data_IF_805411907820
#
_entry.id   IF_805411907820
#
_cell.length_a   1.000
_cell.length_b   1.000
_cell.length_c   1.000
_cell.angle_alpha   90.00
_cell.angle_beta   90.00
_cell.angle_gamma   90.00
#
_symmetry.space_group_name_H-M   'P 1'
#
loop_
_entity.id
_entity.type
_entity.pdbx_description
1 polymer ?
#
# COMPACT_ATOMS: atom_id res chain seq x y z
N UNK A 1 -33.80 11.02 -41.42
CA UNK A 1 -33.11 10.10 -41.34
C UNK A 1 -31.00 9.99 -41.56
N UNK A 2 -31.10 11.01 -42.15
CA UNK A 2 -29.59 11.56 -42.70
C UNK A 2 -28.83 12.18 -41.32
N UNK A 3 -29.64 13.11 -40.89
CA UNK A 3 -29.28 13.66 -39.75
C UNK A 3 -29.40 13.20 -37.91
N UNK A 4 -30.15 11.95 -37.81
CA UNK A 4 -30.08 10.95 -36.87
C UNK A 4 -28.83 9.83 -36.57
N UNK A 5 -28.25 9.42 -37.65
CA UNK A 5 -27.19 8.60 -37.76
C UNK A 5 -25.85 10.15 -37.66
N UNK A 6 -25.40 11.15 -38.26
CA UNK A 6 -24.36 11.76 -37.97
C UNK A 6 -24.65 12.06 -36.07
N UNK A 7 -25.44 12.49 -35.59
CA UNK A 7 -25.72 12.64 -34.44
C UNK A 7 -25.26 11.20 -33.67
N UNK A 8 -24.95 10.44 -33.62
CA UNK A 8 -24.91 9.31 -33.47
C UNK A 8 -23.41 9.00 -33.29
N UNK A 9 -22.48 9.09 -34.65
CA UNK A 9 -21.54 8.67 -34.74
C UNK A 9 -20.57 9.94 -33.57
N UNK A 10 -21.31 11.14 -34.08
CA UNK A 10 -20.00 11.90 -32.62
C UNK A 10 -19.73 11.64 -31.31
N UNK A 11 -21.00 10.67 -30.29
CA UNK A 11 -20.78 10.53 -29.37
C UNK A 11 -20.32 8.83 -29.04
N UNK A 12 -20.21 8.18 -30.07
CA UNK A 12 -20.07 6.67 -30.55
C UNK A 12 -18.28 7.01 -30.80
N UNK A 13 -17.74 8.30 -31.34
CA UNK A 13 -16.45 7.80 -31.82
C UNK A 13 -15.67 8.93 -30.87
N UNK A 14 -16.33 9.77 -30.27
CA UNK A 14 -15.82 10.23 -28.60
C UNK A 14 -15.71 8.96 -28.02
N UNK A 15 -16.44 8.68 -27.44
CA UNK A 15 -16.48 7.53 -26.68
C UNK A 15 -15.24 6.03 -27.15
N UNK A 16 -15.59 5.60 -28.27
CA UNK A 16 -14.28 4.84 -28.86
C UNK A 16 -12.52 5.73 -28.88
N UNK A 17 -13.01 6.74 -28.60
CA UNK A 17 -11.63 7.57 -28.78
C UNK A 17 -10.88 7.92 -26.95
N UNK A 18 -12.63 8.26 -26.31
CA UNK A 18 -12.10 8.16 -24.69
C UNK A 18 -11.59 6.76 -24.45
N UNK A 19 -11.98 5.53 -24.25
CA UNK A 19 -11.97 4.45 -23.94
C UNK A 19 -10.84 3.53 -24.44
N UNK A 20 -10.64 4.03 -25.58
CA UNK A 20 -9.35 3.22 -26.58
C UNK A 20 -8.16 4.25 -25.62
N UNK A 21 -8.37 5.47 -25.72
CA UNK A 21 -7.03 6.69 -24.55
C UNK A 21 -6.98 5.38 -23.34
N UNK A 22 -7.76 5.09 -22.99
CA UNK A 22 -7.11 4.86 -21.44
C UNK A 22 -6.72 3.08 -21.76
N UNK A 23 -6.92 2.46 -22.79
CA UNK A 23 -6.80 1.15 -23.03
C UNK A 23 -5.49 1.15 -23.16
N UNK A 24 -4.78 2.00 -23.87
CA UNK A 24 -3.98 2.36 -24.85
C UNK A 24 -2.78 3.10 -23.69
N UNK A 25 -3.35 3.84 -22.61
CA UNK A 25 -2.52 4.36 -21.74
C UNK A 25 -1.45 3.58 -21.02
N UNK A 26 -0.34 4.55 -20.94
CA UNK A 26 1.31 3.39 -20.02
C UNK A 26 0.68 2.65 -19.12
N UNK A 27 1.89 2.20 -18.62
CA UNK A 27 1.58 1.66 -17.32
C UNK A 27 1.29 -0.29 -17.29
N UNK A 28 1.03 -0.89 -16.39
CA UNK A 28 0.35 -2.07 -15.82
C UNK A 28 -0.93 -2.20 -15.69
N UNK A 29 -1.87 -1.18 -15.22
CA UNK A 29 -3.28 -1.92 -14.76
C UNK A 29 -3.99 -2.84 -15.32
N UNK A 30 -4.70 -3.33 -14.72
CA UNK A 30 -5.44 -4.00 -15.58
C UNK A 30 -6.33 -3.77 -16.58
N UNK A 31 -7.20 -4.01 -17.85
CA UNK A 31 -7.97 -3.75 -18.47
C UNK A 31 -9.41 -3.65 -17.84
N UNK A 32 -9.66 -4.36 -16.50
CA UNK A 32 -11.22 -3.54 -15.83
C UNK A 32 -10.34 -2.91 -14.76
N UNK A 33 -9.63 -2.76 -13.97
CA UNK A 33 -8.90 -1.60 -13.43
C UNK A 33 -8.94 -0.29 -14.24
N UNK A 34 -8.42 -0.07 -15.17
CA UNK A 34 -8.74 0.88 -16.72
C UNK A 34 -10.22 1.02 -16.77
N UNK A 35 -11.22 0.38 -16.80
CA UNK A 35 -12.51 0.70 -17.51
C UNK A 35 -12.89 1.11 -16.11
N UNK A 36 -12.56 0.18 -14.86
CA UNK A 36 -13.42 1.14 -13.78
C UNK A 36 -13.13 2.64 -13.35
N UNK A 37 -11.84 2.84 -13.52
CA UNK A 37 -10.96 4.45 -13.10
C UNK A 37 -11.96 5.08 -14.34
N UNK A 38 -12.11 4.84 -15.56
CA UNK A 38 -12.67 5.82 -16.66
C UNK A 38 -13.41 5.95 -16.35
N UNK A 39 -14.64 5.21 -16.06
CA UNK A 39 -16.05 4.68 -15.51
C UNK A 39 -16.29 5.60 -14.48
N UNK A 40 -15.42 6.18 -13.25
CA UNK A 40 -15.53 6.58 -12.05
C UNK A 40 -15.16 7.87 -12.67
N UNK A 41 -14.33 8.54 -13.43
CA UNK A 41 -13.65 9.68 -13.81
C UNK A 41 -15.06 10.79 -14.82
N UNK A 42 -15.65 9.47 -15.50
CA UNK A 42 -16.43 9.80 -16.17
C UNK A 42 -18.26 9.73 -15.38
N UNK A 43 -18.46 10.16 -14.08
CA UNK A 43 -18.82 10.37 -13.09
C UNK A 43 -20.54 9.30 -12.86
N UNK A 44 -19.51 7.84 -13.52
CA UNK A 44 -20.12 6.39 -13.11
C UNK A 44 -19.59 6.19 -11.86
N UNK A 45 -19.12 6.86 -10.83
CA UNK A 45 -18.72 6.12 -9.79
C UNK A 45 -19.90 5.62 -8.67
N UNK A 46 -20.80 5.78 -8.86
CA UNK A 46 -21.99 5.16 -7.89
C UNK A 46 -22.07 3.76 -8.63
N UNK A 47 -22.34 4.04 -9.82
CA UNK A 47 -22.57 2.65 -10.83
C UNK A 47 -21.15 1.49 -10.41
N UNK A 48 -20.21 1.93 -10.55
CA UNK A 48 -19.11 0.66 -10.48
C UNK A 48 -19.15 0.55 -8.82
N UNK A 49 -19.55 0.92 -8.19
CA UNK A 49 -19.24 1.04 -6.55
C UNK A 49 -20.82 0.08 -6.05
N UNK A 50 -21.56 0.18 -7.10
CA UNK A 50 -22.46 -0.92 -7.00
C UNK A 50 -22.65 -2.17 -7.45
N UNK A 51 -21.80 -2.04 -8.65
CA UNK A 51 -21.21 -3.28 -9.09
C UNK A 51 -20.38 -4.24 -8.36
N UNK A 52 -19.61 -3.48 -7.59
CA UNK A 52 -18.69 -3.91 -6.40
C UNK A 52 -19.18 -4.34 -5.11
N UNK A 53 -20.48 -4.05 -4.93
CA UNK A 53 -21.12 -4.34 -3.81
C UNK A 53 -21.49 -5.46 -4.23
N UNK A 54 -22.40 -5.78 -5.53
CA UNK A 54 -23.26 -6.70 -5.65
C UNK A 54 -22.23 -7.51 -6.01
N UNK A 55 -20.70 -7.53 -6.48
CA UNK A 55 -19.89 -8.44 -6.24
C UNK A 55 -19.01 -9.11 -5.30
N UNK A 56 -19.50 -8.45 -4.24
CA UNK A 56 -19.22 -8.63 -2.68
C UNK A 56 -20.11 -9.11 -2.21
N UNK A 57 -21.49 -9.53 -2.25
CA UNK A 57 -22.29 -9.79 -1.99
C UNK A 57 -22.66 -11.71 -2.60
N UNK A 58 -22.15 -11.09 -3.65
CA UNK A 58 -21.97 -12.70 -4.77
C UNK A 58 -20.71 -13.89 -3.95
N UNK A 59 -19.86 -13.26 -3.86
CA UNK A 59 -18.29 -13.50 -3.31
C UNK A 59 -18.00 -13.15 -2.71
N UNK A 60 -18.52 -12.93 -1.20
CA UNK A 60 -18.43 -12.62 0.03
C UNK A 60 -16.72 -13.68 0.18
N UNK A 61 -15.48 -12.30 1.51
CA UNK A 61 -14.61 -13.78 1.97
C UNK A 61 -14.78 -14.74 3.06
N UNK A 62 -14.67 -15.80 2.41
CA UNK A 62 -14.22 -17.28 2.78
C UNK A 62 -14.28 -17.09 4.33
N UNK A 63 -15.24 -18.06 5.53
CA UNK A 63 -15.21 -17.52 6.20
C UNK A 63 -14.52 -19.09 6.85
N UNK A 64 -13.49 -19.47 7.97
CA UNK A 64 -12.68 -20.62 8.02
C UNK A 64 -12.12 -21.46 7.20
N UNK A 65 -11.42 -22.23 7.24
CA UNK A 65 -10.58 -22.82 6.65
C UNK A 65 -9.33 -23.03 7.33
N UNK A 66 -8.07 -23.50 6.29
CA UNK A 66 -6.65 -23.57 6.98
C UNK A 66 -6.04 -22.45 5.28
N UNK A 67 -5.00 -22.29 6.15
CA UNK A 67 -4.42 -21.64 5.10
C UNK A 67 -3.53 -22.53 3.62
N UNK A 68 -3.59 -21.70 2.93
CA UNK A 68 -3.41 -22.59 1.26
C UNK A 68 -1.33 -23.43 1.49
N UNK A 69 -0.83 -23.16 3.25
CA UNK A 69 0.48 -23.58 3.28
C UNK A 69 0.78 -23.28 4.84
N UNK A 70 2.28 -23.48 4.76
CA UNK A 70 2.52 -22.84 6.93
C UNK A 70 2.63 -21.33 6.28
N UNK A 71 3.22 -20.32 7.42
CA UNK A 71 3.67 -19.36 7.58
C UNK A 71 4.66 -19.06 6.66
N UNK A 72 4.89 -17.91 5.67
CA UNK A 72 6.04 -17.82 4.79
C UNK A 72 7.28 -17.54 5.15
N UNK A 73 8.57 -18.78 5.30
CA UNK A 73 9.73 -18.68 5.70
C UNK A 73 10.47 -17.73 5.04
N UNK A 74 10.68 -16.06 5.00
CA UNK A 74 11.41 -15.45 4.36
C UNK A 74 13.50 -16.04 4.53
N UNK A 75 13.53 -15.95 3.25
CA UNK A 75 15.39 -16.15 2.90
C UNK A 75 16.10 -14.83 2.76
N UNK A 76 16.59 -14.43 3.62
CA UNK A 76 17.13 -12.67 3.35
C UNK A 76 18.14 -13.04 2.37
N UNK A 77 17.48 -11.81 1.02
CA UNK A 77 18.12 -11.33 -0.16
C UNK A 77 19.17 -11.02 -0.01
N UNK A 78 20.67 -11.51 0.03
CA UNK A 78 21.75 -10.63 0.10
C UNK A 78 22.06 -10.09 -0.88
N UNK A 79 22.42 -8.77 -0.87
CA UNK A 79 22.81 -7.51 -2.07
C UNK A 79 24.14 -7.94 -2.27
N UNK A 80 24.23 -8.55 -2.96
CA UNK A 80 25.86 -8.50 -3.72
C UNK A 80 26.15 -10.11 -4.03
N UNK A 81 27.16 -9.85 -5.33
CA UNK A 81 27.52 -11.97 -5.52
C UNK A 81 28.44 -11.97 -4.58
N UNK A 82 28.22 -13.27 -4.17
CA UNK A 82 29.71 -14.05 -3.54
C UNK A 82 29.39 -15.46 -3.12
N UNK A 83 30.06 -16.31 -3.21
CA UNK A 83 30.10 -17.86 -3.37
C UNK A 83 29.87 -18.19 -2.15
N UNK A 84 28.92 -19.43 -2.17
CA UNK A 84 27.75 -20.50 -1.65
C UNK A 84 29.41 -21.08 -0.78
N UNK A 85 29.56 -20.58 0.92
CA UNK A 85 29.97 -21.66 1.53
C UNK A 85 28.93 -22.21 2.26
N UNK A 86 28.55 -23.69 2.74
CA UNK A 86 27.60 -24.93 3.21
C UNK A 86 27.51 -23.83 4.48
N UNK A 87 26.46 -23.78 4.76
CA UNK A 87 26.28 -23.56 6.60
C UNK A 87 25.06 -24.90 7.08
N UNK A 88 25.99 -25.64 7.91
CA UNK A 88 24.96 -26.82 8.55
C UNK A 88 23.86 -26.28 9.45
N UNK A 89 22.78 -27.24 9.81
CA UNK A 89 21.75 -27.00 10.50
C UNK A 89 22.34 -26.71 12.12
N UNK A 90 21.83 -25.51 12.43
CA UNK A 90 22.08 -24.98 14.09
C UNK A 90 20.66 -24.55 14.55
N UNK A 91 20.19 -25.58 15.76
CA UNK A 91 19.11 -25.10 16.69
C UNK A 91 18.06 -23.80 16.40
N UNK A 92 16.56 -24.13 16.80
CA UNK A 92 15.92 -23.37 16.82
C UNK A 92 16.63 -22.12 18.37
N UNK A 93 16.30 -20.86 17.90
CA UNK A 93 16.60 -19.76 18.84
C UNK A 93 15.23 -19.21 18.98
N UNK A 94 14.49 -19.22 20.23
CA UNK A 94 14.02 -18.94 21.00
C UNK A 94 13.94 -16.98 21.27
N UNK A 95 14.00 -16.35 20.89
CA UNK A 95 14.82 -15.09 20.84
C UNK A 95 14.98 -14.16 19.36
N UNK A 96 13.95 -13.73 18.75
CA UNK A 96 14.15 -12.43 18.10
C UNK A 96 15.17 -11.67 17.81
N UNK A 97 16.38 -11.55 17.19
CA UNK A 97 17.69 -10.58 17.11
C UNK A 97 17.50 -9.50 16.74
N UNK A 98 16.38 -8.87 16.58
CA UNK A 98 15.76 -7.93 15.87
C UNK A 98 15.19 -6.61 17.01
N UNK A 99 15.04 -7.04 18.26
CA UNK A 99 14.23 -6.57 19.19
C UNK A 99 13.07 -6.21 18.90
N UNK A 100 12.08 -6.65 17.92
CA UNK A 100 10.67 -6.39 17.59
C UNK A 100 10.32 -7.40 18.66
N UNK A 101 9.17 -7.07 19.43
CA UNK A 101 8.46 -8.08 19.47
C UNK A 101 7.22 -8.80 18.23
N UNK A 102 6.61 -10.37 18.83
CA UNK A 102 6.31 -10.74 18.05
C UNK A 102 5.37 -10.35 17.70
N UNK A 103 4.02 -9.90 16.99
CA UNK A 103 2.50 -9.97 16.67
C UNK A 103 1.74 -10.96 17.06
N UNK A 104 1.21 -10.66 18.11
CA UNK A 104 -0.02 -11.57 18.70
C UNK A 104 -0.85 -12.06 17.42
N UNK A 105 -1.13 -13.46 17.39
CA UNK A 105 -1.64 -14.21 16.67
C UNK A 105 -3.39 -13.88 17.15
N UNK A 106 -3.92 -13.24 15.76
CA UNK A 106 -5.12 -12.77 15.88
C UNK A 106 -6.27 -13.97 15.78
N UNK A 107 -5.91 -15.16 15.85
CA UNK A 107 -6.86 -16.68 15.68
C UNK A 107 -5.77 -17.39 16.39
N UNK A 108 -6.66 -17.91 17.03
CA UNK A 108 -6.51 -19.34 18.40
C UNK A 108 -7.27 -20.35 17.42
N UNK A 109 -6.40 -21.42 18.07
CA UNK A 109 -4.80 -21.47 18.02
C UNK A 109 -3.87 -20.89 17.20
N UNK A 110 -2.95 -20.23 17.85
CA UNK A 110 -1.96 -19.68 16.89
C UNK A 110 -1.20 -20.82 16.18
N UNK A 111 -0.83 -20.69 14.74
CA UNK A 111 -0.09 -21.56 14.06
C UNK A 111 1.57 -21.26 13.84
N UNK A 112 2.55 -22.11 13.58
CA UNK A 112 3.90 -22.01 13.81
C UNK A 112 4.22 -20.73 12.82
N UNK A 113 5.28 -20.08 13.69
CA UNK A 113 5.80 -18.89 12.76
C UNK A 113 4.95 -17.60 13.11
N UNK A 114 3.51 -17.72 13.37
CA UNK A 114 2.72 -16.74 12.89
C UNK A 114 3.16 -15.28 13.98
N UNK A 115 3.03 -14.34 13.49
CA UNK A 115 3.51 -13.04 13.70
C UNK A 115 5.02 -12.67 14.46
N UNK A 116 6.07 -13.92 13.99
CA UNK A 116 7.60 -13.74 14.20
C UNK A 116 8.17 -13.15 12.87
N UNK A 117 8.87 -11.83 13.43
CA UNK A 117 9.50 -11.16 12.42
C UNK A 117 11.02 -12.34 11.80
N UNK A 118 11.12 -11.65 10.55
CA UNK A 118 12.00 -12.18 9.73
C UNK A 118 12.51 -11.41 8.89
N UNK A 119 14.09 -11.05 8.38
CA UNK A 119 14.56 -10.24 8.14
C UNK A 119 14.54 -10.55 5.85
N UNK A 120 13.80 -9.73 5.68
CA UNK A 120 13.51 -9.89 4.13
C UNK A 120 14.52 -8.77 3.50
N UNK A 121 15.29 -8.06 4.03
CA UNK A 121 16.26 -6.77 3.53
C UNK A 121 17.25 -6.93 4.63
N UNK A 122 18.63 -7.17 4.10
CA UNK A 122 19.40 -6.62 5.09
C UNK A 122 20.56 -5.88 4.80
N UNK A 123 20.98 -4.56 5.19
CA UNK A 123 21.61 -3.42 4.46
C UNK A 123 22.63 -3.34 5.63
N UNK A 124 24.25 -3.65 4.96
CA UNK A 124 25.35 -3.66 6.27
C UNK A 124 25.20 -4.29 7.66
N UNK A 125 24.53 -5.62 7.07
CA UNK A 125 24.65 -6.34 8.40
C UNK A 125 23.44 -6.19 9.38
N UNK A 126 22.59 -5.06 8.84
CA UNK A 126 21.47 -5.20 9.55
C UNK A 126 20.16 -4.82 8.88
N UNK A 127 18.98 -5.76 9.48
CA UNK A 127 17.72 -5.81 8.61
C UNK A 127 17.33 -4.32 8.33
N UNK A 128 17.07 -3.82 7.04
CA UNK A 128 16.43 -2.82 6.72
C UNK A 128 14.97 -2.61 6.67
N UNK A 129 14.57 -4.40 6.06
CA UNK A 129 13.23 -4.36 5.82
C UNK A 129 12.97 -6.16 6.65
N UNK A 130 12.12 -5.78 7.48
CA UNK A 130 11.55 -7.27 8.58
C UNK A 130 10.08 -7.38 8.08
N UNK A 131 9.68 -8.67 7.39
CA UNK A 131 8.64 -8.99 7.56
C UNK A 131 7.87 -10.10 8.72
N UNK A 132 6.51 -10.04 8.60
CA UNK A 132 5.88 -10.88 9.55
C UNK A 132 4.85 -10.94 9.08
N UNK A 133 4.17 -12.59 9.26
CA UNK A 133 2.82 -13.05 8.63
C UNK A 133 2.00 -13.46 9.46
N UNK A 134 0.90 -13.43 9.51
CA UNK A 134 -0.20 -14.05 10.42
C UNK A 134 -1.47 -14.08 9.92
N UNK A 135 -2.67 -14.94 10.37
CA UNK A 135 -4.04 -14.86 9.80
C UNK A 135 -4.57 -13.43 9.83
N UNK A 136 -5.69 -12.78 9.30
CA UNK A 136 -6.22 -11.46 9.71
C UNK A 136 -6.65 -11.20 11.34
N UNK A 137 -8.11 -12.54 11.12
CA UNK A 137 -8.52 -12.16 12.16
C UNK A 137 -9.36 -13.93 12.36
N UNK A 138 -10.10 -13.92 13.69
CA UNK A 138 -10.66 -15.62 14.03
C UNK A 138 -11.95 -16.16 13.27
N UNK A 139 -12.11 -15.30 12.00
CA UNK A 139 -12.97 -15.82 11.43
C UNK A 139 -12.88 -15.97 9.68
N UNK A 140 -11.48 -15.06 9.39
CA UNK A 140 -11.18 -15.50 8.14
C UNK A 140 -9.75 -16.10 7.84
N UNK A 141 -9.77 -17.26 8.77
CA UNK A 141 -8.81 -18.30 8.98
C UNK A 141 -7.92 -18.47 7.93
N UNK A 142 -8.81 -18.96 6.62
CA UNK A 142 -7.66 -19.41 5.11
C UNK A 142 -6.68 -18.07 4.69
N UNK A 143 -7.01 -16.88 5.16
CA UNK A 143 -6.01 -16.14 4.76
C UNK A 143 -4.67 -15.55 5.26
N UNK A 144 -4.04 -14.90 4.94
CA UNK A 144 -2.87 -14.07 5.12
C UNK A 144 -2.64 -12.98 4.93
N UNK A 145 -2.09 -11.99 5.87
CA UNK A 145 -1.86 -10.54 6.28
C UNK A 145 -0.32 -10.70 6.62
N UNK A 146 0.20 -9.49 5.62
CA UNK A 146 1.88 -9.82 5.27
C UNK A 146 2.01 -8.10 6.33
N UNK A 147 2.84 -8.43 7.24
CA UNK A 147 3.23 -6.82 7.87
C UNK A 147 5.08 -6.65 7.69
N UNK A 148 5.05 -5.29 7.40
CA UNK A 148 6.87 -4.95 7.05
C UNK A 148 6.72 -3.70 8.17
N UNK A 149 8.25 -4.18 8.63
CA UNK A 149 8.73 -2.83 9.94
C UNK A 149 10.08 -2.75 8.32
N UNK A 150 10.24 -1.06 7.96
CA UNK A 150 11.36 -0.31 7.29
C UNK A 150 12.04 0.40 8.43
N UNK A 151 13.45 0.28 8.43
CA UNK A 151 14.59 0.55 9.34
C UNK A 151 14.53 2.29 8.19
N UNK A 152 14.16 3.54 9.30
CA UNK A 152 14.61 4.73 8.20
C UNK A 152 15.65 5.22 8.59
N UNK A 153 16.80 4.39 9.20
CA UNK A 153 18.12 4.99 9.17
C UNK A 153 19.06 4.42 8.28
N UNK A 154 18.49 3.55 7.79
CA UNK A 154 18.99 2.79 6.67
C UNK A 154 18.39 3.34 5.42
N UNK A 155 17.05 3.66 5.46
CA UNK A 155 16.05 3.64 4.12
C UNK A 155 15.30 5.01 4.15
N UNK A 156 15.47 5.37 2.91
CA UNK A 156 14.68 6.71 2.28
C UNK A 156 13.26 6.32 1.80
N UNK A 157 12.03 7.40 1.92
CA UNK A 157 11.00 6.80 1.19
C UNK A 157 10.99 8.53 0.49
N UNK A 158 10.32 8.51 -0.72
CA UNK A 158 10.21 9.14 -1.97
C UNK A 158 8.64 9.09 -2.09
N UNK A 159 8.07 9.71 -2.76
CA UNK A 159 6.59 9.71 -3.46
C UNK A 159 6.83 10.49 -4.73
N UNK A 160 6.23 9.53 -5.45
CA UNK A 160 5.96 9.70 -6.69
C UNK A 160 4.84 9.95 -7.41
N UNK A 161 4.11 10.98 -7.99
CA UNK A 161 2.96 11.19 -8.52
C UNK A 161 2.50 9.84 -9.42
N UNK A 162 1.31 9.84 -9.23
CA UNK A 162 0.85 9.47 -10.50
C UNK A 162 0.05 9.96 -11.81
N UNK A 163 0.18 9.44 -12.93
CA UNK A 163 -0.30 10.35 -13.87
C UNK A 163 -1.46 10.57 -14.18
N UNK A 164 -2.34 10.51 -13.20
CA UNK A 164 -3.69 10.26 -12.90
C UNK A 164 -4.07 11.06 -11.60
N UNK A 165 -3.65 9.93 -10.80
CA UNK A 165 -3.54 10.12 -8.94
C UNK A 165 -2.66 10.51 -8.88
N UNK A 166 -2.02 12.38 -8.03
CA UNK A 166 -2.62 12.86 -8.22
C UNK A 166 -3.24 14.18 -9.79
N UNK A 167 -2.46 13.35 -10.61
CA UNK A 167 -2.31 13.78 -12.01
C UNK A 167 -1.80 15.07 -12.16
N UNK A 168 -2.38 15.64 -13.28
CA UNK A 168 -1.73 17.33 -13.19
C UNK A 168 -0.11 17.11 -14.14
N UNK A 169 0.58 18.10 -13.85
CA UNK A 169 2.05 18.39 -14.63
C UNK A 169 2.50 18.99 -13.31
N UNK A 170 4.24 19.31 -13.91
CA UNK A 170 5.39 20.00 -12.91
C UNK A 170 5.81 19.54 -12.03
N UNK A 171 5.44 18.59 -11.59
CA UNK A 171 5.85 17.84 -10.37
C UNK A 171 7.49 17.27 -10.49
N UNK A 172 8.52 17.30 -9.82
CA UNK A 172 9.82 16.95 -9.89
C UNK A 172 9.67 15.70 -9.72
N UNK A 173 9.35 14.81 -8.99
CA UNK A 173 9.25 13.15 -9.30
C UNK A 173 8.40 12.61 -10.39
N UNK A 174 9.30 11.85 -10.91
CA UNK A 174 8.58 11.36 -12.23
C UNK A 174 7.51 9.98 -11.67
N UNK A 175 6.62 9.65 -12.73
CA UNK A 175 5.51 8.71 -12.76
C UNK A 175 5.99 7.29 -12.13
N UNK A 176 7.28 6.90 -12.10
CA UNK A 176 7.36 5.80 -12.61
C UNK A 176 8.98 5.96 -11.53
N UNK A 177 9.70 4.70 -10.46
CA UNK A 177 11.05 4.66 -10.70
C UNK A 177 11.95 4.84 -11.77
N UNK A 178 13.00 6.24 -11.59
CA UNK A 178 14.04 6.29 -12.99
C UNK A 178 14.71 5.00 -12.97
N UNK A 179 15.28 4.93 -14.24
CA UNK A 179 16.75 4.08 -14.03
C UNK A 179 17.76 4.37 -13.00
N UNK A 180 17.74 5.61 -13.23
CA UNK A 180 19.43 6.03 -12.45
C UNK A 180 18.73 5.83 -10.40
N UNK A 181 17.55 5.41 -10.45
CA UNK A 181 17.23 5.00 -8.93
C UNK A 181 17.02 3.63 -8.55
N UNK A 182 17.32 2.50 -9.32
CA UNK A 182 17.00 1.10 -9.54
C UNK A 182 17.99 0.55 -8.77
N UNK A 183 19.26 0.80 -9.02
CA UNK A 183 20.62 0.14 -8.05
C UNK A 183 20.19 0.57 -6.50
N UNK A 184 19.48 1.52 -5.97
CA UNK A 184 19.34 1.96 -4.43
C UNK A 184 17.60 1.23 -4.66
N UNK A 185 16.97 1.32 -5.17
CA UNK A 185 15.48 0.52 -5.23
C UNK A 185 15.68 -0.35 -4.26
N UNK A 186 14.60 -0.68 -2.60
CA UNK A 186 14.93 -1.66 -2.59
C UNK A 186 13.27 -1.82 -2.20
N UNK A 187 12.08 -1.23 -1.61
CA UNK A 187 10.73 -1.66 -2.18
C UNK A 187 10.31 -0.83 -2.33
N UNK A 188 9.01 -0.93 -2.98
CA UNK A 188 7.96 -0.14 -3.53
C UNK A 188 6.44 -0.16 -2.53
N UNK A 189 5.69 0.61 -2.44
CA UNK A 189 4.26 0.13 -2.21
C UNK A 189 3.24 1.26 -2.30
N UNK A 190 2.15 0.73 -2.33
CA UNK A 190 1.02 1.55 -2.66
C UNK A 190 0.52 2.89 -1.89
N UNK A 191 0.36 4.32 -2.78
CA UNK A 191 -0.17 5.63 -1.57
C UNK A 191 -1.42 4.80 -1.06
N UNK A 192 -2.07 6.30 -0.73
CA UNK A 192 -3.60 6.49 -0.75
C UNK A 192 -4.82 5.98 -1.63
N UNK A 193 -5.98 6.80 -1.22
CA UNK A 193 -7.10 6.50 -1.76
C UNK A 193 -7.51 7.74 -2.97
N UNK A 194 -7.56 7.31 -4.03
CA UNK A 194 -7.88 8.70 -5.23
C UNK A 194 -8.44 10.13 -4.44
N UNK A 195 -7.85 10.92 -4.88
CA UNK A 195 -7.83 12.57 -4.37
C UNK A 195 -10.07 12.64 -3.96
N UNK A 196 -10.65 12.35 -4.60
CA UNK A 196 -11.93 12.39 -4.64
C UNK A 196 -12.57 11.16 -3.47
N UNK A 197 -12.10 10.31 -3.07
CA UNK A 197 -12.78 9.54 -2.24
C UNK A 197 -11.63 9.94 -0.63
N UNK A 198 -10.42 9.94 -0.80
CA UNK A 198 -9.60 10.25 -0.04
C UNK A 198 -10.09 10.94 1.55
N UNK A 199 -10.61 11.73 1.20
CA UNK A 199 -10.88 13.18 1.77
C UNK A 199 -10.28 13.89 2.62
N UNK A 200 -9.05 13.90 1.85
CA UNK A 200 -7.98 14.20 2.12
C UNK A 200 -6.89 15.15 0.81
N UNK A 201 -5.64 16.28 1.01
CA UNK A 201 -4.92 16.70 0.12
C UNK A 201 -4.13 15.70 0.15
N UNK A 202 -3.24 16.70 -1.56
CA UNK A 202 -1.92 16.07 -1.69
C UNK A 202 -1.41 17.24 -1.89
N UNK A 203 0.15 17.16 -1.62
CA UNK A 203 1.06 18.47 -1.30
C UNK A 203 2.81 17.69 -1.50
N UNK A 204 3.53 18.25 -2.81
CA UNK A 204 4.71 17.71 -2.83
C UNK A 204 5.59 19.17 -3.66
N UNK A 205 6.40 19.43 -2.74
CA UNK A 205 7.41 20.15 -3.72
C UNK A 205 7.02 21.76 -3.70
N UNK A 206 6.35 22.17 -2.70
CA UNK A 206 5.69 23.72 -2.94
C UNK A 206 4.94 23.48 -3.97
N UNK A 207 3.99 22.42 -4.50
CA UNK A 207 2.73 22.33 -5.46
C UNK A 207 1.77 21.80 -4.41
N UNK A 208 0.53 22.05 -4.68
CA UNK A 208 -0.69 21.92 -4.19
C UNK A 208 -1.90 21.31 -5.23
N UNK A 209 -2.05 19.35 -5.40
CA UNK A 209 -2.83 19.76 -5.95
C UNK A 209 -4.24 19.33 -5.67
N UNK A 210 -4.32 19.23 -4.19
CA UNK A 210 -5.43 19.16 -3.47
C UNK A 210 -4.95 19.54 -2.03
N UNK A 211 -5.53 20.69 -1.54
CA UNK A 211 -5.95 21.52 -0.57
C UNK A 211 -5.53 20.40 1.07
N UNK A 212 -4.76 20.84 1.66
CA UNK A 212 -4.77 19.64 2.83
C UNK A 212 -5.95 19.87 4.15
N UNK A 213 -6.59 18.97 4.65
CA UNK A 213 -7.26 18.94 5.74
C UNK A 213 -6.61 19.20 6.94
N UNK A 214 -7.44 19.93 7.62
CA UNK A 214 -6.86 19.72 9.37
C UNK A 214 -7.56 18.74 10.32
N UNK A 215 -6.84 17.84 10.56
CA UNK A 215 -7.15 16.80 11.33
C UNK A 215 -7.20 15.53 10.64
N UNK A 216 -7.14 15.67 8.92
CA UNK A 216 -7.12 14.06 8.49
C UNK A 216 -5.65 13.57 8.85
N UNK A 217 -5.15 12.21 8.54
CA UNK A 217 -3.93 11.42 8.69
C UNK A 217 -3.31 11.75 7.44
N UNK A 218 -2.29 12.45 7.70
CA UNK A 218 -1.11 12.17 6.94
C UNK A 218 0.19 11.44 6.57
N UNK A 219 0.30 10.98 5.79
CA UNK A 219 1.83 10.87 5.73
C UNK A 219 2.69 11.88 5.03
N UNK A 220 3.98 11.93 5.42
CA UNK A 220 4.41 13.25 5.89
C UNK A 220 5.86 12.78 5.43
N UNK A 221 6.73 13.28 4.57
CA UNK A 221 7.92 13.28 3.92
C UNK A 221 8.68 14.43 4.25
N UNK A 222 10.18 13.68 4.68
CA UNK A 222 11.07 14.88 5.04
C UNK A 222 12.40 15.34 3.62
N UNK A 223 12.90 16.22 3.81
CA UNK A 223 13.99 16.12 2.84
C UNK A 223 15.50 15.18 3.15
N UNK A 224 15.56 14.76 4.45
CA UNK A 224 16.17 13.93 4.83
C UNK A 224 15.71 12.50 4.25
N UNK A 225 15.19 12.33 3.63
CA UNK A 225 14.16 11.12 3.38
C UNK A 225 13.00 10.36 4.47
N UNK A 226 13.33 10.77 5.62
CA UNK A 226 12.38 10.35 6.43
C UNK A 226 10.85 10.41 6.48
N UNK A 227 9.96 9.89 6.94
CA UNK A 227 8.48 10.55 6.84
C UNK A 227 8.12 9.87 8.39
N UNK A 228 6.59 10.59 8.31
CA UNK A 228 6.14 10.37 9.54
C UNK A 228 3.99 10.09 9.34
N UNK A 229 3.77 9.61 10.11
CA UNK A 229 2.29 9.64 10.11
C UNK A 229 1.95 10.14 11.46
N UNK A 230 0.89 11.23 10.65
CA UNK A 230 0.67 12.16 11.82
C UNK A 230 -0.99 12.58 11.56
N UNK A 231 -1.33 13.17 12.22
CA UNK A 231 -2.82 14.01 12.57
C UNK A 231 -2.13 15.59 12.35
N UNK A 232 -2.85 15.91 10.37
CA UNK A 232 -2.38 17.14 9.98
C UNK A 232 -2.80 17.94 11.11
N UNK A 233 -1.86 19.12 11.50
CA UNK A 233 -2.19 20.33 12.37
C UNK A 233 -3.25 21.30 11.51
N UNK A 234 -2.40 21.41 9.89
CA UNK A 234 -3.39 22.44 9.25
C UNK A 234 -2.31 23.17 9.38
N UNK A 235 -2.35 24.20 8.40
CA UNK A 235 -1.27 25.69 8.01
C UNK A 235 -0.58 25.21 6.56
N UNK A 236 0.33 25.35 6.14
CA UNK A 236 1.07 25.05 5.16
C UNK A 236 2.11 24.46 5.70
N UNK A 237 3.00 23.24 4.49
CA UNK A 237 3.95 22.29 4.94
C UNK A 237 5.53 22.90 5.37
N UNK A 238 5.80 22.81 6.37
CA UNK A 238 7.03 23.79 6.91
C UNK A 238 8.17 23.17 5.99
N UNK A 239 9.26 24.06 5.90
CA UNK A 239 10.73 24.72 4.92
C UNK A 239 11.09 23.31 4.71
N UNK A 240 10.87 22.02 5.70
CA UNK A 240 11.65 20.47 5.75
C UNK A 240 10.79 19.24 5.30
N UNK A 241 9.73 20.38 4.80
CA UNK A 241 8.62 18.70 4.10
C UNK A 241 8.71 19.00 2.98
N UNK A 242 8.67 17.68 1.78
CA UNK A 242 9.35 17.80 0.54
C UNK A 242 7.39 17.17 0.03
N UNK A 243 7.01 16.41 1.15
CA UNK A 243 5.28 15.59 0.26
C UNK A 243 4.53 15.66 1.73
N UNK A 244 3.20 15.86 1.57
CA UNK A 244 2.41 15.37 2.29
C UNK A 244 1.08 14.53 1.45
N UNK A 245 0.82 13.87 1.63
CA UNK A 245 -0.20 12.43 1.22
C UNK A 245 -0.51 11.96 2.41
N UNK A 246 -2.52 12.79 2.25
CA UNK A 246 -3.34 12.43 3.51
C UNK A 246 -4.67 11.57 2.89
N UNK A 247 -4.66 10.82 3.72
CA UNK A 247 -5.97 9.76 3.26
C UNK A 247 -6.91 9.58 4.87
N UNK A 248 -8.33 10.15 4.81
CA UNK A 248 -8.89 9.67 5.70
C UNK A 248 -8.47 10.11 7.04
N UNK A 249 -8.91 9.72 8.27
CA UNK A 249 -8.78 9.88 9.76
C UNK A 249 -7.48 8.92 10.09
N UNK A 250 -6.83 9.07 11.12
CA UNK A 250 -5.93 7.89 11.89
C UNK A 250 -6.80 6.92 12.63
N UNK A 251 -6.24 5.62 12.08
CA UNK A 251 -6.92 4.54 12.42
C UNK A 251 -6.38 4.35 14.08
N UNK A 252 -5.08 4.80 14.04
CA UNK A 252 -4.32 4.41 15.47
C UNK A 252 -3.56 5.85 15.41
N UNK A 253 -4.19 6.39 17.11
CA UNK A 253 -3.30 8.02 17.82
C UNK A 253 -3.64 7.38 19.04
N UNK A 254 -2.08 7.72 19.52
CA UNK A 254 -1.06 7.46 20.37
C UNK A 254 -1.02 5.91 21.01
N UNK A 255 -1.35 5.10 20.28
CA UNK A 255 -1.63 3.48 20.28
C UNK A 255 -2.86 2.55 20.50
N UNK A 256 -3.79 3.84 20.40
CA UNK A 256 -5.32 3.51 21.16
C UNK A 256 -5.89 3.41 19.58
N UNK A 257 -6.61 2.57 19.38
CA UNK A 257 -7.26 2.29 18.18
C UNK A 257 -8.24 3.94 17.91
N UNK A 258 -8.82 4.01 16.65
CA UNK A 258 -10.10 5.34 16.72
C UNK A 258 -10.93 5.27 17.20
N UNK A 259 -11.70 6.07 17.90
CA UNK A 259 -12.81 5.83 18.52
C UNK A 259 -13.93 5.56 17.66
N UNK A 260 -14.09 5.86 16.69
CA UNK A 260 -14.94 5.28 15.67
C UNK A 260 -14.55 4.84 14.59
N UNK A 261 -13.85 3.80 15.06
CA UNK A 261 -13.11 2.23 14.43
C UNK A 261 -13.97 1.35 13.47
N UNK A 262 -15.65 1.31 14.40
CA UNK A 262 -16.68 0.54 13.67
C UNK A 262 -17.38 1.52 13.44
N UNK A 263 -17.25 2.60 12.97
CA UNK A 263 -17.79 3.78 12.14
C UNK A 263 -18.72 2.76 11.00
N UNK A 264 -19.94 2.99 10.62
CA UNK A 264 -20.65 2.29 9.41
C UNK A 264 -20.62 3.55 8.31
N UNK A 265 -20.17 4.48 8.91
CA UNK A 265 -20.32 6.31 7.75
C UNK A 265 -19.17 5.71 6.58
N UNK A 266 -19.85 6.56 5.32
CA UNK A 266 -18.64 6.59 4.44
C UNK A 266 -17.67 7.58 4.41
N UNK A 267 -17.92 8.46 5.69
CA UNK A 267 -17.37 9.58 5.88
C UNK A 267 -16.00 8.78 6.21
N UNK A 268 -16.04 8.19 7.46
CA UNK A 268 -14.86 8.23 8.08
C UNK A 268 -13.67 6.73 7.56
N UNK A 269 -14.70 5.83 6.91
CA UNK A 269 -13.53 4.86 6.56
C UNK A 269 -13.82 4.85 5.01
N UNK A 270 -14.33 5.59 4.27
CA UNK A 270 -14.91 5.29 2.69
C UNK A 270 -15.82 4.50 2.32
N UNK A 271 -15.74 4.22 1.02
CA UNK A 271 -17.10 3.44 0.80
C UNK A 271 -17.39 1.74 0.83
N UNK A 272 -16.43 1.36 1.78
CA UNK A 272 -16.39 0.23 2.02
C UNK A 272 -16.72 0.72 3.75
N UNK A 273 -18.17 -0.03 4.20
CA UNK A 273 -18.62 0.61 5.53
C UNK A 273 -17.93 0.15 6.73
N UNK A 274 -16.99 0.38 7.11
CA UNK A 274 -16.44 0.02 8.95
C UNK A 274 -16.43 -1.43 9.22
N UNK A 275 -16.69 -2.01 9.85
CA UNK A 275 -16.32 -3.49 10.61
C UNK A 275 -17.26 -4.40 9.21
N UNK A 276 -17.82 -4.33 8.46
CA UNK A 276 -19.17 -5.01 7.71
C UNK A 276 -18.60 -5.53 6.37
N UNK A 277 -17.72 -5.09 5.93
CA UNK A 277 -16.77 -5.29 4.75
C UNK A 277 -15.34 -5.94 4.70
N UNK A 278 -15.37 -6.91 4.35
CA UNK A 278 -14.02 -7.36 4.51
C UNK A 278 -12.74 -7.18 3.02
N UNK A 279 -11.92 -6.93 2.96
CA UNK A 279 -11.06 -6.70 1.60
C UNK A 279 -9.71 -6.78 1.49
N UNK A 280 -8.92 -7.16 0.55
CA UNK A 280 -8.29 -6.15 0.54
C UNK A 280 -8.00 -4.39 1.16
N UNK A 281 -6.75 -4.88 2.05
CA UNK A 281 -6.74 -2.96 2.81
C UNK A 281 -5.01 -3.19 2.84
N UNK A 282 -4.35 -1.67 3.36
CA UNK A 282 -3.07 -1.73 3.19
C UNK A 282 -3.06 -0.67 4.46
N UNK A 283 -2.37 -0.54 4.86
CA UNK A 283 -2.12 0.76 6.13
C UNK A 283 -0.49 0.64 6.31
N UNK A 284 -0.28 2.38 6.58
CA UNK A 284 1.02 2.69 6.41
C UNK A 284 1.10 3.04 8.56
N UNK A 285 1.66 2.70 9.29
CA UNK A 285 2.11 3.43 10.76
C UNK A 285 3.25 3.37 10.80
N UNK A 286 3.70 4.34 11.68
CA UNK A 286 4.81 4.82 12.66
C UNK A 286 4.74 4.05 14.32
N UNK A 287 6.20 3.61 14.29
CA UNK A 287 6.39 3.21 15.43
C UNK A 287 7.03 4.54 16.26
N UNK A 288 6.85 4.02 17.88
CA UNK A 288 8.07 5.36 18.62
C UNK A 288 9.85 5.26 18.37
N UNK A 289 10.06 4.50 17.47
CA UNK A 289 11.45 3.91 17.34
C UNK A 289 11.84 4.81 16.53
N UNK A 290 10.89 4.94 15.70
CA UNK A 290 10.66 6.42 14.41
C UNK A 290 10.72 5.13 12.79
N UNK A 291 10.45 3.89 12.90
CA UNK A 291 10.22 2.40 12.01
C UNK A 291 8.91 2.68 11.53
N UNK A 292 8.72 2.84 10.37
CA UNK A 292 7.25 2.59 9.46
C UNK A 292 6.69 1.07 9.84
N UNK A 293 5.87 1.13 9.78
CA UNK A 293 4.74 -0.30 9.85
C UNK A 293 3.72 -0.38 8.61
N UNK A 294 3.92 -1.22 7.86
CA UNK A 294 3.43 -1.67 6.51
C UNK A 294 2.40 -2.59 6.87
N UNK A 295 0.81 -3.01 6.45
CA UNK A 295 0.21 -4.17 6.23
C UNK A 295 -0.51 -4.12 5.28
N UNK A 296 -0.47 -5.30 5.17
CA UNK A 296 -1.64 -5.81 3.92
C UNK A 296 -1.78 -6.83 3.51
N UNK A 297 -2.92 -6.98 3.24
CA UNK A 297 -3.79 -8.48 3.34
C UNK A 297 -5.07 -8.50 2.28
N UNK A 298 -5.84 -9.49 2.28
CA UNK A 298 -7.26 -10.04 1.70
C UNK A 298 -8.08 -9.86 3.34
N UNK A 299 -9.74 -10.16 2.61
CA UNK A 299 -10.19 -10.19 4.05
C UNK A 299 -9.98 -8.95 5.74
N UNK A 300 -9.98 -8.04 5.19
CA UNK A 300 -9.47 -7.13 6.39
C UNK A 300 -10.99 -6.11 6.39
N UNK A 301 -11.22 -6.24 7.65
CA UNK A 301 -11.74 -4.46 8.19
C UNK A 301 -10.96 -3.88 8.22
N UNK A 302 -11.67 -2.75 8.64
CA UNK A 302 -11.47 -1.52 8.95
C UNK A 302 -10.38 -1.50 10.66
N UNK A 303 -11.41 -2.40 11.18
CA UNK A 303 -10.75 -2.56 12.60
C UNK A 303 -9.57 -3.61 12.75
N UNK A 304 -9.79 -5.02 12.13
CA UNK A 304 -8.64 -5.76 11.85
C UNK A 304 -7.11 -5.29 11.54
N UNK A 305 -7.52 -4.44 10.75
CA UNK A 305 -6.32 -3.52 9.65
C UNK A 305 -5.53 -2.89 10.89
N UNK A 306 -6.35 -1.86 12.07
CA UNK A 306 -5.96 -0.91 12.98
C UNK A 306 -5.16 -1.88 14.01
N UNK A 307 -5.66 -3.18 14.42
CA UNK A 307 -5.93 -3.83 15.26
C UNK A 307 -4.34 -4.76 14.79
N UNK A 308 -4.18 -4.85 13.66
CA UNK A 308 -2.80 -5.55 13.47
C UNK A 308 -1.44 -4.41 13.33
N UNK A 309 -1.62 -3.34 13.17
CA UNK A 309 -0.87 -1.81 12.90
C UNK A 309 -0.51 -1.93 14.19
N UNK A 310 -1.64 -1.63 15.04
CA UNK A 310 -0.93 -1.53 16.60
C UNK A 310 0.15 -2.84 17.34
N UNK A 311 -0.63 -3.48 16.90
CA UNK A 311 -0.07 -4.82 17.81
C UNK A 311 1.54 -5.30 16.92
N UNK A 312 1.54 -4.63 15.78
CA UNK A 312 3.06 -4.07 15.03
C UNK A 312 3.08 -3.31 15.64
N UNK A 313 2.98 -2.73 16.65
CA UNK A 313 3.77 -1.47 17.35
C UNK A 313 3.70 -0.06 16.96
N UNK A 314 2.71 -0.06 16.01
CA UNK A 314 2.28 1.37 15.57
C UNK A 314 1.81 2.19 16.30
N UNK A 315 1.97 3.41 16.75
CA UNK A 315 1.58 4.19 17.85
C UNK A 315 0.66 5.40 17.05
N UNK A 316 1.06 5.68 15.80
CA UNK A 316 0.12 6.29 15.07
C UNK A 316 -0.67 5.53 13.51
N UNK A 317 -1.64 5.08 12.79
CA UNK A 317 -1.43 4.77 11.79
C UNK A 317 -2.29 5.14 10.66
N UNK A 318 -2.32 4.93 9.61
CA UNK A 318 -3.80 5.59 8.61
C UNK A 318 -3.86 4.34 7.64
N UNK A 319 -4.72 4.27 7.07
CA UNK A 319 -5.71 3.34 5.87
C UNK A 319 -4.63 4.02 4.75
N UNK A 320 -4.31 3.08 3.80
CA UNK A 320 -4.27 3.13 2.56
C UNK A 320 -4.73 2.76 1.44
N UNK A 321 -4.65 2.70 -0.19
CA UNK A 321 -5.58 2.16 -0.70
C UNK A 321 -6.48 0.49 -0.31
N UNK A 322 -7.25 0.41 -0.49
CA UNK A 322 -8.20 -0.73 -0.28
C UNK A 322 -8.30 -1.65 -1.44
N UNK A 323 -8.19 -0.99 -2.86
CA UNK A 323 -8.53 -1.97 -4.55
C UNK A 323 -7.49 -2.96 -4.14
N UNK A 324 -7.68 -4.50 -4.53
CA UNK A 324 -6.80 -5.29 -4.67
C UNK A 324 -6.37 -5.53 -6.23
N UNK A 325 -6.49 -4.28 -6.79
CA UNK A 325 -6.00 -3.97 -8.27
C UNK A 325 -4.55 -2.86 -7.83
N UNK A 326 -4.85 -2.48 -7.08
CA UNK A 326 -3.66 -1.22 -6.21
C UNK A 326 -2.98 -1.63 -5.23
N UNK A 327 -3.38 -2.60 -4.18
CA UNK A 327 -2.97 -2.82 -3.25
C UNK A 327 -1.33 -3.57 -3.16
N UNK A 328 -0.32 -3.56 -2.54
CA UNK A 328 0.80 -4.47 -2.80
C UNK A 328 1.97 -3.73 -1.79
N UNK A 329 2.96 -4.67 -1.37
CA UNK A 329 4.24 -3.85 -0.84
C UNK A 329 5.43 -4.94 -2.04
N UNK A 330 6.10 -4.32 -2.57
CA UNK A 330 6.92 -5.06 -3.74
C UNK A 330 8.48 -4.77 -3.12
N UNK A 331 9.04 -6.01 -2.84
CA UNK A 331 10.74 -5.79 -2.75
C UNK A 331 11.59 -5.61 -4.45
N UNK A 332 12.86 -5.32 -4.18
CA UNK A 332 13.22 -5.42 -5.28
C UNK A 332 15.12 -6.53 -4.96
N UNK A 333 15.24 -7.25 -6.02
CA UNK A 333 16.81 -7.63 -5.83
C UNK A 333 17.33 -7.35 -7.41
N UNK A 334 18.93 -7.17 -6.91
CA UNK A 334 19.81 -6.47 -7.74
C UNK A 334 20.60 -7.45 -8.41
N UNK A 335 20.25 -8.11 -9.59
CA UNK A 335 21.63 -9.25 -10.14
C UNK A 335 22.23 -8.55 -10.87
N UNK A 336 22.05 -7.37 -11.54
CA UNK A 336 23.39 -6.63 -12.07
C UNK A 336 22.89 -4.92 -12.09
N UNK A 337 23.64 -3.90 -12.27
CA UNK A 337 23.87 -2.86 -11.59
C UNK A 337 22.70 -2.07 -13.03
N UNK A 338 21.99 -1.47 -12.64
CA UNK A 338 20.29 -1.03 -13.64
C UNK A 338 19.14 -1.85 -13.54
N UNK A 339 19.45 -2.94 -12.78
CA UNK A 339 18.28 -4.22 -12.82
C UNK A 339 17.47 -4.43 -11.75
N UNK A 340 16.62 -3.92 -11.43
CA UNK A 340 16.06 -4.25 -10.20
C UNK A 340 14.76 -4.96 -10.42
N UNK A 341 14.72 -6.56 -9.71
CA UNK A 341 13.63 -7.16 -10.40
C UNK A 341 12.77 -7.73 -8.56
N UNK A 342 11.63 -7.40 -9.30
CA UNK A 342 10.46 -7.09 -8.16
C UNK A 342 10.04 -8.67 -7.51
N UNK A 343 9.52 -8.42 -6.25
CA UNK A 343 8.87 -9.54 -5.46
C UNK A 343 7.72 -9.01 -4.11
N UNK A 344 6.59 -9.30 -4.24
CA UNK A 344 5.23 -9.29 -3.97
C UNK A 344 5.64 -9.76 -2.24
N UNK A 345 5.24 -9.10 -1.55
CA UNK A 345 5.15 -9.86 0.29
C UNK A 345 4.31 -10.88 0.20
N UNK A 346 2.99 -10.97 -0.67
CA UNK A 346 2.77 -12.14 -0.52
C UNK A 346 2.22 -12.68 -1.93
N UNK A 347 1.92 -14.03 -1.66
CA UNK A 347 1.90 -14.60 -3.34
C UNK A 347 0.65 -13.93 -3.65
N UNK A 348 -0.37 -13.74 -3.30
CA UNK A 348 -2.16 -13.63 -3.75
C UNK A 348 -2.19 -12.28 -4.19
N UNK A 349 -1.08 -11.34 -3.38
CA UNK A 349 -0.90 -9.45 -4.46
C UNK A 349 -1.30 -9.64 -5.88
N UNK A 350 -2.42 -8.97 -6.34
CA UNK A 350 -3.35 -9.10 -7.81
C UNK A 350 -2.27 -7.71 -9.03
N UNK A 351 -1.70 -6.78 -7.97
CA UNK A 351 -0.54 -6.02 -9.05
C UNK A 351 -0.02 -6.82 -9.89
N UNK A 352 0.72 -6.01 -10.70
CA UNK A 352 1.75 -6.38 -11.76
C UNK A 352 3.02 -6.25 -11.08
N UNK A 353 3.73 -6.88 -10.60
CA UNK A 353 4.89 -6.74 -9.28
C UNK A 353 6.20 -5.30 -9.89
N UNK A 354 6.10 -5.44 -11.77
CA UNK A 354 6.86 -4.32 -11.95
C UNK A 354 6.38 -2.75 -12.16
N UNK A 355 4.77 -2.70 -11.73
CA UNK A 355 4.46 -1.53 -11.69
C UNK A 355 4.61 -0.26 -11.75
N UNK A 356 5.40 -0.40 -11.00
CA UNK A 356 6.22 1.19 -10.47
C UNK A 356 7.61 1.49 -11.42
N UNK A 357 8.15 0.17 -12.16
CA UNK A 357 9.20 0.12 -13.39
C UNK A 357 8.73 0.63 -13.89
N UNK A 358 7.51 1.28 -14.15
CA UNK A 358 6.61 2.03 -15.37
C UNK A 358 5.66 3.05 -15.01
N UNK A 359 5.28 3.67 -16.21
CA UNK A 359 4.24 5.19 -15.72
C UNK A 359 2.95 4.72 -15.04
N UNK A 360 3.20 4.88 -13.56
CA UNK A 360 1.82 4.61 -12.61
C UNK A 360 1.06 5.37 -12.86
N UNK A 361 -0.38 4.98 -12.82
CA UNK A 361 -1.63 6.01 -12.74
C UNK A 361 -1.68 6.44 -11.32
N UNK A 362 -1.35 5.99 -10.22
CA UNK A 362 -1.39 6.05 -9.12
C UNK A 362 -0.68 6.58 -8.45
N UNK A 363 -0.07 7.30 -7.51
CA UNK A 363 1.05 7.57 -6.52
C UNK A 363 1.14 6.66 -5.98
N UNK A 364 2.60 6.29 -5.42
CA UNK A 364 2.88 5.31 -4.68
C UNK A 364 4.51 5.75 -4.08
N UNK A 365 5.00 5.03 -3.35
CA UNK A 365 5.88 5.39 -2.07
C UNK A 365 7.59 4.27 -2.89
N UNK A 366 8.33 5.12 -3.64
CA UNK A 366 9.54 4.09 -3.31
C UNK A 366 10.55 4.42 -2.22
N UNK A 367 11.09 3.08 -1.65
CA UNK A 367 11.76 3.20 -0.70
C UNK A 367 13.64 2.81 -1.20
N UNK A 368 14.44 3.57 -0.92
CA UNK A 368 15.92 3.73 -1.52
C UNK A 368 16.85 3.10 -0.41
N UNK A 369 17.85 2.92 -0.74
CA UNK A 369 18.75 2.76 0.53
C UNK A 369 19.51 4.12 0.66
N UNK A 370 20.21 4.29 1.86
CA UNK A 370 20.76 5.71 2.12
C UNK A 370 22.55 5.64 1.56
#
# INVERSE_FOLDING_TARGET
MRRTGVVMVIPIAWLSWSVGGVLMAPGTDTVTARLAEWARFHGMGAVVSEMERIQYQLSPPKVGGALAGAIPTETPGSGGPSPQVAAQPTAQVTGSPTGLQAIPAQTQPAVAGEGQWQPLLTLHGKPAIQAAFLRPDALHTSYLTGVAVIDQSLLKMELHPGYQVPGGSGWLQPTDVPTSERDALVATFNSGFRMADSRGGYWQDGQTAVPLRTGAASMVIYKDGHADVVKWGGGTPGPDVVAVRQNLDLLVDNGTLAADIDSTTTATWGKTVGNATYVWRTALGIRADGSLVFVAGDALSVRTLATIARDAGAVRAMEMDINKAWTNFITYTHPSPGVAVPHMLTADEQPNPSRYLQPSTRDFVAVLAR
#
